data_IF_802382963382
#
_entry.id   IF_802382963382
#
_cell.length_a   1.000
_cell.length_b   1.000
_cell.length_c   1.000
_cell.angle_alpha   90.00
_cell.angle_beta   90.00
_cell.angle_gamma   90.00
#
_symmetry.space_group_name_H-M   'P 1'
#
loop_
_entity.id
_entity.type
_entity.pdbx_description
1 polymer ?
#
# COMPACT_ATOMS: atom_id res chain seq x y z
N UNK A 1 -9.27 5.74 18.75
CA UNK A 1 -9.95 5.60 20.56
C UNK A 1 -9.53 4.54 20.72
N UNK A 2 -10.27 3.33 20.07
CA UNK A 2 -10.16 2.14 20.50
C UNK A 2 -9.21 1.45 21.71
N UNK A 3 -7.62 1.71 21.23
CA UNK A 3 -6.68 1.36 22.31
C UNK A 3 -6.72 1.99 23.42
N UNK A 4 -7.03 3.24 23.25
CA UNK A 4 -6.84 4.01 24.43
C UNK A 4 -8.16 3.77 25.26
N UNK A 5 -9.17 3.48 24.96
CA UNK A 5 -10.58 3.10 25.86
C UNK A 5 -10.02 1.97 26.45
N UNK A 6 -9.02 0.78 26.18
CA UNK A 6 -9.36 -0.30 26.58
C UNK A 6 -7.39 -0.44 27.83
N UNK A 7 -6.86 0.32 27.46
CA UNK A 7 -5.72 1.05 28.74
C UNK A 7 -6.81 1.75 29.70
N UNK A 8 -7.01 3.03 29.18
CA UNK A 8 -7.54 4.11 30.09
C UNK A 8 -8.82 3.46 31.30
N UNK A 9 -9.75 2.08 30.52
CA UNK A 9 -10.72 2.12 30.85
C UNK A 9 -11.70 2.74 30.30
N UNK A 10 -13.34 1.99 30.30
CA UNK A 10 -14.22 2.35 29.05
C UNK A 10 -15.16 3.98 29.53
N UNK A 11 -15.35 4.21 31.28
CA UNK A 11 -15.44 5.31 31.48
C UNK A 11 -14.52 6.60 30.82
N UNK A 12 -13.19 6.15 30.50
CA UNK A 12 -12.64 7.72 30.42
C UNK A 12 -12.78 8.45 29.08
N UNK A 13 -12.47 10.10 29.57
CA UNK A 13 -12.44 10.91 28.59
C UNK A 13 -11.64 11.24 27.84
N UNK A 14 -11.62 10.87 26.07
CA UNK A 14 -10.39 11.05 25.42
C UNK A 14 -10.65 12.31 24.56
N UNK A 15 -9.67 13.36 24.87
CA UNK A 15 -9.78 14.45 23.82
C UNK A 15 -8.65 13.99 22.77
N UNK A 16 -9.34 14.61 21.30
CA UNK A 16 -8.26 14.47 20.49
C UNK A 16 -8.02 15.75 20.01
N UNK A 17 -7.23 16.26 19.68
CA UNK A 17 -6.49 17.64 19.10
C UNK A 17 -5.76 17.43 17.32
N UNK A 18 -6.90 17.51 17.00
CA UNK A 18 -6.21 17.69 15.21
C UNK A 18 -6.16 19.10 14.89
N UNK A 19 -5.27 19.31 14.03
CA UNK A 19 -5.18 20.96 13.52
C UNK A 19 -5.93 21.02 12.06
N UNK A 20 -6.11 19.88 11.30
CA UNK A 20 -6.53 19.23 10.02
C UNK A 20 -8.08 19.24 10.53
N UNK A 21 -8.77 19.84 9.28
CA UNK A 21 -10.14 20.02 9.17
C UNK A 21 -11.12 18.79 9.08
N UNK A 22 -10.14 17.25 8.45
CA UNK A 22 -10.13 16.12 8.33
C UNK A 22 -9.01 15.15 9.04
N UNK A 23 -9.81 14.15 9.52
CA UNK A 23 -8.91 13.48 10.06
C UNK A 23 -7.95 12.01 9.23
N UNK A 24 -7.24 11.77 10.04
CA UNK A 24 -6.30 10.52 9.07
C UNK A 24 -4.83 10.77 8.15
N UNK A 25 -4.70 12.51 8.12
CA UNK A 25 -3.27 12.48 7.26
C UNK A 25 -3.50 11.97 5.83
N UNK A 26 -2.69 11.64 5.43
CA UNK A 26 -2.13 10.65 4.14
C UNK A 26 -2.71 9.75 4.10
N UNK A 27 -4.12 9.05 4.45
CA UNK A 27 -4.48 8.26 4.54
C UNK A 27 -6.15 8.90 3.68
N UNK A 28 -6.36 9.12 2.73
CA UNK A 28 -7.40 9.97 2.28
C UNK A 28 -7.66 9.09 0.88
N UNK A 29 -9.25 9.00 0.68
CA UNK A 29 -9.53 8.54 -0.62
C UNK A 29 -10.52 9.70 -1.33
N UNK A 30 -10.33 9.21 -2.69
CA UNK A 30 -10.75 10.17 -3.79
C UNK A 30 -11.99 9.14 -4.14
N UNK A 31 -13.00 9.65 -4.29
CA UNK A 31 -14.28 8.93 -4.58
C UNK A 31 -15.08 9.79 -6.33
N UNK A 32 -15.15 8.46 -7.28
CA UNK A 32 -15.63 9.26 -8.16
C UNK A 32 -16.76 8.59 -9.04
N UNK A 33 -17.48 8.77 -9.34
CA UNK A 33 -18.62 8.01 -10.35
C UNK A 33 -18.49 7.99 -11.95
N UNK A 34 -18.23 6.92 -12.51
CA UNK A 34 -18.05 7.12 -13.88
C UNK A 34 -19.00 5.88 -14.57
N UNK A 35 -19.71 6.20 -15.50
CA UNK A 35 -20.60 5.21 -15.67
C UNK A 35 -21.38 3.83 -14.83
N UNK A 36 -21.82 5.09 -14.02
CA UNK A 36 -22.83 4.44 -13.36
C UNK A 36 -22.12 3.82 -12.01
N UNK A 37 -20.92 3.48 -12.12
CA UNK A 37 -19.81 3.00 -11.12
C UNK A 37 -19.24 3.82 -10.12
N UNK A 38 -19.30 3.61 -9.15
CA UNK A 38 -18.21 4.01 -8.02
C UNK A 38 -17.01 3.85 -8.27
N UNK A 39 -16.20 4.84 -8.29
CA UNK A 39 -14.66 4.23 -8.30
C UNK A 39 -14.00 5.00 -7.18
N UNK A 40 -13.17 4.25 -6.31
CA UNK A 40 -11.92 4.81 -4.95
C UNK A 40 -10.74 4.80 -5.62
N UNK A 41 -9.99 5.73 -5.73
CA UNK A 41 -8.67 5.77 -5.65
C UNK A 41 -8.04 6.31 -3.94
N UNK A 42 -6.88 6.35 -4.43
CA UNK A 42 -5.77 6.86 -3.40
C UNK A 42 -5.56 8.62 -3.56
N UNK A 43 -5.94 9.63 -1.80
CA UNK A 43 -5.83 10.84 -2.05
C UNK A 43 -4.38 10.98 -1.39
N UNK A 44 -3.46 10.17 -1.05
CA UNK A 44 -1.85 9.64 -0.65
C UNK A 44 -1.32 8.30 -0.13
N UNK A 45 -1.52 7.96 0.63
CA UNK A 45 -1.44 6.26 0.24
C UNK A 45 -1.91 5.74 -0.02
N UNK A 46 -1.33 4.64 -0.78
CA UNK A 46 -1.49 4.00 -2.34
C UNK A 46 -1.90 2.52 -1.33
N UNK A 47 -1.52 1.82 -0.84
CA UNK A 47 -1.34 0.55 -0.36
C UNK A 47 -0.27 0.29 1.04
N UNK A 48 -1.35 -0.70 1.65
CA UNK A 48 -0.77 -1.44 2.58
C UNK A 48 0.96 -1.70 2.39
N UNK A 49 1.99 -1.89 3.11
CA UNK A 49 3.20 -2.31 2.57
C UNK A 49 3.65 -3.66 3.05
N UNK A 50 3.78 -4.69 2.79
CA UNK A 50 3.66 -5.94 3.59
C UNK A 50 3.46 -6.36 4.70
N UNK A 51 1.99 -6.33 4.77
CA UNK A 51 1.60 -6.10 6.14
C UNK A 51 1.65 -7.41 7.05
N UNK A 52 1.44 -8.50 6.75
CA UNK A 52 2.29 -10.14 7.17
C UNK A 52 3.86 -9.59 7.70
N UNK A 53 4.29 -8.80 7.22
CA UNK A 53 6.07 -8.65 8.18
C UNK A 53 5.87 -7.34 8.97
N UNK A 54 5.26 -6.31 8.34
CA UNK A 54 5.50 -4.86 8.85
C UNK A 54 4.56 -4.27 9.84
N UNK A 55 3.58 -5.49 9.99
CA UNK A 55 2.60 -4.87 11.16
C UNK A 55 2.69 -5.60 12.41
N UNK A 56 2.92 -4.68 13.41
CA UNK A 56 3.02 -5.23 14.94
C UNK A 56 1.94 -5.98 15.00
N UNK A 57 1.82 -6.73 16.40
CA UNK A 57 0.84 -7.40 16.56
C UNK A 57 -0.70 -6.53 17.12
N UNK A 58 -0.36 -5.10 17.79
CA UNK A 58 -1.20 -4.40 18.39
C UNK A 58 -2.02 -3.87 16.86
N UNK A 59 -0.86 -3.76 15.54
CA UNK A 59 -2.34 -3.27 14.79
C UNK A 59 -3.04 -4.43 13.66
N UNK A 60 -2.05 -5.57 13.67
CA UNK A 60 -3.14 -6.66 13.47
C UNK A 60 -4.52 -6.83 14.55
N UNK A 61 -4.65 -6.91 15.35
CA UNK A 61 -5.46 -6.36 16.00
C UNK A 61 -6.13 -5.58 15.72
N UNK A 62 -5.96 -4.70 15.88
CA UNK A 62 -6.68 -3.45 15.56
C UNK A 62 -7.48 -3.54 14.14
N UNK A 63 -6.66 -4.01 13.23
CA UNK A 63 -7.46 -4.57 12.10
C UNK A 63 -8.54 -5.38 11.80
N UNK A 64 -8.51 -6.41 12.83
CA UNK A 64 -9.15 -7.36 12.96
C UNK A 64 -10.56 -6.40 13.55
N UNK A 65 -10.50 -6.30 14.57
CA UNK A 65 -11.11 -5.65 15.38
C UNK A 65 -12.14 -4.63 14.48
N UNK A 66 -11.62 -3.78 13.56
CA UNK A 66 -12.37 -2.79 12.38
C UNK A 66 -12.97 -3.19 11.74
N UNK A 67 -12.89 -4.42 11.60
CA UNK A 67 -13.19 -5.65 10.03
C UNK A 67 -12.14 -5.69 9.17
N UNK A 68 -10.87 -5.26 8.95
CA UNK A 68 -10.17 -5.16 8.06
C UNK A 68 -9.29 -6.14 7.43
N UNK A 69 -9.60 -7.05 6.25
CA UNK A 69 -8.76 -8.30 6.03
C UNK A 69 -7.79 -7.80 4.75
N UNK A 70 -6.41 -8.04 5.63
CA UNK A 70 -5.21 -7.89 4.46
C UNK A 70 -5.63 -9.16 3.56
N UNK A 71 -5.90 -10.18 3.94
CA UNK A 71 -5.82 -11.13 3.17
C UNK A 71 -6.67 -11.10 1.95
N UNK A 72 -8.39 -10.34 1.92
CA UNK A 72 -9.71 -9.98 1.25
C UNK A 72 -8.69 -8.98 0.32
N UNK A 73 -7.64 -8.33 0.66
CA UNK A 73 -7.11 -7.31 -0.05
C UNK A 73 -6.67 -7.76 -0.93
N UNK A 74 -5.57 -8.34 -0.54
CA UNK A 74 -4.69 -9.07 -1.17
C UNK A 74 -5.43 -10.40 -2.56
N UNK A 75 -6.29 -10.53 -2.49
CA UNK A 75 -7.12 -11.32 -3.45
C UNK A 75 -8.13 -10.49 -4.48
N UNK A 76 -8.22 -9.20 -4.24
CA UNK A 76 -8.98 -7.88 -4.62
C UNK A 76 -7.76 -7.14 -6.03
N UNK A 77 -6.87 -7.83 -5.99
CA UNK A 77 -5.82 -7.38 -6.67
C UNK A 77 -5.82 -7.80 -8.31
N UNK A 78 -5.82 -7.24 -9.15
CA UNK A 78 -5.50 -7.51 -10.62
C UNK A 78 -4.55 -7.74 -11.01
N UNK A 79 -3.44 -8.73 -10.75
CA UNK A 79 -2.27 -9.14 -10.45
C UNK A 79 -1.97 -9.56 -12.34
N UNK A 80 -3.10 -10.12 -12.98
CA UNK A 80 -2.82 -10.23 -13.87
C UNK A 80 -2.74 -9.49 -15.38
N UNK A 81 -3.72 -7.97 -14.83
CA UNK A 81 -4.09 -6.97 -15.70
C UNK A 81 -2.75 -6.74 -17.00
N UNK A 82 -1.75 -6.48 -16.42
CA UNK A 82 -0.61 -6.79 -17.39
C UNK A 82 -0.16 -7.45 -18.09
N UNK A 83 -0.05 -8.82 -17.94
CA UNK A 83 -0.17 -10.26 -18.57
C UNK A 83 -1.00 -10.09 -19.63
N UNK A 84 -2.03 -9.95 -19.06
CA UNK A 84 -3.63 -9.93 -19.80
C UNK A 84 -3.64 -9.60 -21.04
N UNK A 85 -2.84 -8.39 -21.26
CA UNK A 85 -2.63 -7.23 -22.02
C UNK A 85 -1.41 -7.56 -22.81
N UNK A 86 -0.86 -8.45 -22.62
CA UNK A 86 0.64 -8.73 -23.59
C UNK A 86 1.53 -7.55 -22.80
N UNK A 87 1.08 -6.72 -22.05
CA UNK A 87 2.14 -5.86 -21.63
C UNK A 87 3.39 -6.68 -20.55
N UNK A 88 4.52 -5.64 -20.84
CA UNK A 88 5.69 -5.75 -19.60
C UNK A 88 6.28 -4.28 -19.64
N UNK A 89 7.21 -4.98 -18.36
CA UNK A 89 8.01 -3.83 -18.34
C UNK A 89 8.88 -3.43 -18.95
N UNK A 90 8.96 -2.20 -20.26
CA UNK A 90 10.37 -1.64 -20.62
C UNK A 90 10.63 -0.88 -19.94
N UNK A 91 12.37 -1.14 -19.98
CA UNK A 91 13.14 0.24 -19.73
C UNK A 91 13.73 0.41 -20.67
N UNK A 92 13.59 2.18 -21.21
CA UNK A 92 14.33 3.14 -22.27
C UNK A 92 15.22 3.31 -22.13
N UNK A 93 16.52 3.21 -22.84
CA UNK A 93 17.48 3.74 -22.56
C UNK A 93 17.82 4.71 -23.36
N UNK A 94 18.34 6.14 -23.31
CA UNK A 94 18.63 7.23 -24.54
C UNK A 94 20.18 6.79 -25.38
N UNK A 95 20.02 6.95 -26.36
CA UNK A 95 21.21 5.95 -27.17
C UNK A 95 22.42 6.40 -26.56
N UNK A 96 22.66 7.67 -26.66
CA UNK A 96 24.30 7.85 -26.82
C UNK A 96 24.40 7.79 -24.98
N UNK A 97 23.07 7.30 -23.76
CA UNK A 97 23.83 6.99 -22.58
C UNK A 97 24.34 5.33 -22.29
N UNK A 98 23.30 4.32 -23.43
CA UNK A 98 23.35 3.22 -23.81
C UNK A 98 24.82 2.65 -24.20
N UNK A 99 25.64 2.74 -24.78
CA UNK A 99 27.06 2.94 -25.61
C UNK A 99 27.87 2.98 -24.27
N UNK A 100 27.92 4.15 -23.10
CA UNK A 100 28.61 4.68 -22.60
C UNK A 100 28.98 3.75 -21.39
N UNK A 101 28.14 2.89 -21.18
CA UNK A 101 27.87 1.52 -19.61
C UNK A 101 27.81 0.48 -19.86
N UNK A 102 27.72 0.04 -21.68
CA UNK A 102 28.11 -1.27 -21.85
C UNK A 102 29.43 -2.12 -21.10
N UNK A 103 30.38 -1.46 -21.14
CA UNK A 103 31.71 -1.78 -20.40
C UNK A 103 31.62 -2.39 -18.79
N UNK A 104 30.47 -1.71 -17.51
CA UNK A 104 30.85 -2.20 -16.59
C UNK A 104 29.59 -3.38 -15.77
N UNK A 105 29.07 -4.23 -16.59
CA UNK A 105 28.46 -5.25 -16.24
C UNK A 105 29.23 -6.91 -16.67
N UNK A 106 30.14 -6.90 -15.60
CA UNK A 106 31.38 -8.23 -15.64
C UNK A 106 30.26 -9.05 -14.65
N UNK A 107 30.65 -10.32 -15.41
CA UNK A 107 30.07 -11.55 -14.79
C UNK A 107 29.01 -12.10 -13.84
N UNK A 108 28.37 -12.78 -14.68
CA UNK A 108 27.38 -14.03 -13.53
C UNK A 108 28.88 -14.83 -12.61
N UNK A 109 28.00 -14.58 -11.37
CA UNK A 109 28.48 -15.57 -10.35
C UNK A 109 27.58 -17.05 -10.50
N UNK A 110 28.17 -18.32 -10.19
CA UNK A 110 27.64 -19.58 -10.23
C UNK A 110 26.23 -19.72 -9.05
N UNK A 111 25.03 -20.00 -9.46
CA UNK A 111 23.88 -20.64 -8.68
C UNK A 111 24.25 -21.66 -7.54
N UNK A 112 24.40 -21.97 -6.27
CA UNK A 112 24.50 -22.71 -5.69
C UNK A 112 23.39 -23.28 -4.96
N UNK A 113 22.91 -24.73 -4.98
CA UNK A 113 22.14 -25.37 -4.55
C UNK A 113 22.33 -25.01 -2.82
#
# INVERSE_FOLDING_TARGET
>A
MFFWRQVAGQNSRILILDNHDDFGGHAKRNEFTSSGKKLLGYGGSEAFQSPAHNFSPEVQKLMETVGVSVTRLKESFDVNFYPDWQLSRGVFFRQEEFWRNKNRQRRSGPRGI
#
